data_IF_244658076248
#
_entry.id   IF_244658076248
#
_cell.length_a   1.000
_cell.length_b   1.000
_cell.length_c   1.000
_cell.angle_alpha   90.00
_cell.angle_beta   90.00
_cell.angle_gamma   90.00
#
_symmetry.space_group_name_H-M   'P 1'
#
loop_
_entity.id
_entity.type
_entity.pdbx_description
1 polymer ?
#
# COMPACT_ATOMS: atom_id res chain seq x y z
N UNK A 1 -2.99 -3.28 -9.61
CA UNK A 1 -1.73 -3.35 -9.71
C UNK A 1 -1.19 -2.88 -8.72
N UNK A 2 -0.16 -3.09 -8.01
CA UNK A 2 0.43 -2.75 -7.12
C UNK A 2 1.76 -1.74 -7.30
N UNK A 3 1.18 -0.34 -7.29
CA UNK A 3 2.32 1.04 -7.49
C UNK A 3 3.58 1.09 -7.14
N UNK A 4 4.05 0.28 -5.78
CA UNK A 4 5.46 0.12 -4.92
C UNK A 4 5.85 -1.11 -5.71
N UNK A 5 5.34 -2.11 -5.66
CA UNK A 5 6.31 -3.74 -6.51
C UNK A 5 6.19 -3.03 -8.33
N UNK A 6 5.70 -1.99 -8.85
CA UNK A 6 5.83 -1.88 -10.38
C UNK A 6 6.91 -0.35 -10.19
N UNK A 7 7.06 0.23 -9.12
CA UNK A 7 8.08 1.24 -9.02
C UNK A 7 9.51 0.29 -8.66
N UNK A 8 9.94 -0.47 -7.91
CA UNK A 8 11.00 -1.51 -8.33
C UNK A 8 11.34 -1.70 -9.21
N UNK A 9 10.71 -2.41 -9.83
CA UNK A 9 10.57 -3.08 -10.82
C UNK A 9 11.18 -2.10 -12.49
N UNK A 10 10.73 -1.19 -12.39
CA UNK A 10 10.99 0.07 -12.95
C UNK A 10 11.86 0.63 -13.27
N UNK A 11 12.09 1.15 -11.78
CA UNK A 11 13.27 1.92 -11.58
C UNK A 11 14.89 1.30 -11.77
N UNK A 12 14.36 -0.11 -11.41
CA UNK A 12 15.66 -1.02 -11.95
C UNK A 12 16.16 -0.86 -12.91
N UNK A 13 15.47 -1.07 -13.95
CA UNK A 13 15.31 -1.37 -15.44
C UNK A 13 15.43 0.15 -16.48
N UNK A 14 16.24 1.34 -15.78
CA UNK A 14 16.30 2.31 -16.43
C UNK A 14 17.77 2.43 -16.16
N UNK A 15 18.21 2.93 -17.39
CA UNK A 15 20.02 2.98 -17.37
C UNK A 15 20.06 4.82 -17.30
N UNK A 16 19.45 5.55 -16.28
CA UNK A 16 20.16 6.64 -16.32
C UNK A 16 20.99 7.10 -14.66
N UNK A 17 21.07 8.28 -14.95
CA UNK A 17 22.01 8.99 -13.54
C UNK A 17 21.43 8.21 -12.47
N UNK A 18 22.07 8.67 -11.21
CA UNK A 18 21.24 7.61 -9.82
C UNK A 18 20.38 8.81 -9.54
N UNK A 19 20.55 10.23 -9.63
CA UNK A 19 20.28 11.21 -9.45
C UNK A 19 18.82 11.50 -10.11
N UNK A 20 18.72 11.12 -11.42
CA UNK A 20 17.83 11.24 -12.33
C UNK A 20 16.57 10.04 -11.89
N UNK A 21 17.03 8.79 -11.72
CA UNK A 21 16.19 7.77 -11.07
C UNK A 21 15.97 8.08 -9.63
N UNK A 22 16.40 8.70 -8.61
CA UNK A 22 16.24 9.58 -7.08
C UNK A 22 15.28 10.25 -7.33
N UNK A 23 14.88 11.23 -9.02
CA UNK A 23 14.03 12.29 -8.83
C UNK A 23 12.51 11.37 -9.41
N UNK A 24 12.88 10.70 -10.08
CA UNK A 24 11.38 9.66 -10.90
C UNK A 24 11.08 8.67 -9.64
N UNK A 25 11.71 8.52 -8.74
CA UNK A 25 11.27 7.41 -7.73
C UNK A 25 10.94 7.56 -6.31
N UNK A 26 11.27 9.22 -6.28
CA UNK A 26 10.60 9.91 -5.04
C UNK A 26 8.98 10.75 -5.58
N UNK A 27 9.18 10.97 -7.26
CA UNK A 27 7.97 11.20 -7.29
C UNK A 27 6.78 9.96 -7.94
N UNK A 28 7.22 8.93 -8.04
CA UNK A 28 6.59 7.82 -7.83
C UNK A 28 6.04 8.03 -6.49
N UNK A 29 7.11 7.94 -5.26
CA UNK A 29 6.56 8.17 -3.93
C UNK A 29 5.65 8.82 -3.71
N UNK A 30 5.18 10.29 -4.23
CA UNK A 30 3.83 11.00 -4.47
C UNK A 30 2.70 10.20 -5.00
N UNK A 31 3.09 9.68 -5.80
CA UNK A 31 2.20 8.87 -6.30
C UNK A 31 1.66 7.87 -5.50
N UNK A 32 2.03 7.15 -4.47
CA UNK A 32 2.08 5.84 -3.46
C UNK A 32 0.88 7.39 -2.32
N UNK A 33 1.90 8.28 -2.04
CA UNK A 33 1.11 9.38 -0.76
C UNK A 33 -0.30 9.49 -1.26
N UNK A 34 -0.51 9.85 -2.53
CA UNK A 34 -1.84 9.68 -3.19
C UNK A 34 -2.95 9.46 -3.16
N UNK A 35 -2.41 7.98 -3.77
CA UNK A 35 -3.52 6.82 -3.22
C UNK A 35 -3.57 6.16 -1.86
N UNK A 36 -2.72 5.94 -1.43
CA UNK A 36 -3.21 6.16 0.22
C UNK A 36 -4.33 7.14 0.90
N UNK A 37 -3.81 8.09 0.33
CA UNK A 37 -4.20 9.46 1.14
C UNK A 37 -5.82 9.90 0.61
N UNK A 38 -6.33 9.09 -0.85
CA UNK A 38 -7.33 8.88 -1.60
C UNK A 38 -7.27 11.21 -2.10
N UNK A 39 -6.02 11.33 -2.30
CA UNK A 39 -5.72 12.77 -2.30
C UNK A 39 -5.10 12.86 -4.07
N UNK A 40 -5.66 13.84 -4.98
CA UNK A 40 -5.24 14.12 -6.15
C UNK A 40 -4.25 15.39 -6.10
N UNK A 41 -3.46 15.56 -5.55
CA UNK A 41 -2.03 16.63 -5.41
C UNK A 41 -1.19 16.43 -6.53
N UNK A 42 -1.21 17.10 -7.71
CA UNK A 42 -0.39 17.35 -8.47
C UNK A 42 1.07 17.84 -8.41
N UNK A 43 1.71 16.46 -9.03
CA UNK A 43 3.39 16.57 -8.73
C UNK A 43 3.92 17.68 -9.82
N UNK A 44 5.26 18.37 -9.50
CA UNK A 44 5.75 19.78 -10.05
C UNK A 44 7.33 18.80 -9.89
N UNK A 45 7.67 18.86 -10.93
CA UNK A 45 9.40 18.83 -10.88
C UNK A 45 10.14 19.75 -11.57
N UNK A 46 11.15 20.32 -10.65
CA UNK A 46 11.57 21.47 -10.61
C UNK A 46 13.58 21.13 -10.71
N UNK A 47 13.62 22.03 -12.18
CA UNK A 47 15.11 22.42 -12.03
C UNK A 47 15.85 22.92 -12.89
N UNK A 48 16.37 24.01 -13.15
CA UNK A 48 17.56 24.64 -14.29
C UNK A 48 17.91 24.13 -15.26
N UNK A 49 17.88 23.01 -15.09
CA UNK A 49 18.89 21.95 -16.31
C UNK A 49 17.40 21.19 -17.04
N UNK A 50 17.48 21.63 -18.26
CA UNK A 50 16.11 21.53 -19.15
C UNK A 50 16.21 19.82 -19.98
N UNK A 51 17.32 19.80 -19.89
CA UNK A 51 17.33 18.03 -20.37
C UNK A 51 17.20 17.40 -19.02
N UNK A 52 17.91 17.34 -18.03
CA UNK A 52 17.53 16.26 -16.84
C UNK A 52 15.90 16.52 -16.51
N UNK A 53 15.48 17.64 -16.40
CA UNK A 53 13.66 18.15 -16.25
C UNK A 53 13.17 17.55 -17.40
N UNK A 54 12.94 17.31 -18.63
CA UNK A 54 12.37 16.42 -19.23
C UNK A 54 12.43 15.24 -19.52
N UNK A 55 13.96 14.91 -19.02
CA UNK A 55 14.40 13.18 -19.17
C UNK A 55 13.38 13.11 -18.06
N UNK A 56 13.11 13.42 -16.84
CA UNK A 56 12.43 12.85 -15.51
C UNK A 56 10.80 12.91 -16.03
N UNK A 57 10.06 13.87 -16.39
CA UNK A 57 8.81 14.20 -16.60
C UNK A 57 8.54 12.76 -17.75
N UNK A 58 9.28 12.86 -18.48
CA UNK A 58 8.62 12.07 -20.13
C UNK A 58 9.25 10.26 -19.07
N UNK A 59 9.74 10.19 -18.38
CA UNK A 59 9.55 8.63 -17.62
C UNK A 59 8.49 8.64 -16.77
N UNK A 60 8.45 9.71 -15.41
CA UNK A 60 7.35 9.83 -14.78
C UNK A 60 5.78 9.77 -15.76
N UNK A 61 5.60 10.28 -16.67
CA UNK A 61 4.32 10.33 -17.43
C UNK A 61 4.36 8.86 -18.10
N UNK A 62 5.21 8.21 -18.51
CA UNK A 62 5.33 6.64 -19.08
C UNK A 62 4.85 5.61 -17.94
N UNK A 63 5.56 6.16 -16.68
CA UNK A 63 5.55 5.22 -15.18
C UNK A 63 3.75 5.28 -15.60
N UNK A 64 2.94 6.58 -14.74
CA UNK A 64 1.84 6.71 -15.20
C UNK A 64 0.66 6.45 -16.00
N UNK A 65 0.78 6.64 -17.29
CA UNK A 65 -0.23 5.85 -18.47
C UNK A 65 0.54 4.18 -18.32
N UNK A 66 0.99 3.76 -17.40
CA UNK A 66 1.52 2.11 -17.75
C UNK A 66 0.72 1.97 -16.12
N UNK A 67 0.49 2.61 -15.28
CA UNK A 67 -0.08 2.11 -13.97
C UNK A 67 -1.60 2.45 -13.73
N UNK A 68 -2.24 3.80 -15.10
CA UNK A 68 -3.21 3.83 -15.14
C UNK A 68 -3.83 4.31 -16.76
N UNK A 69 -4.22 2.82 -17.14
CA UNK A 69 -4.13 3.26 -18.58
C UNK A 69 -5.76 3.64 -18.81
N UNK A 70 -6.72 3.46 -18.08
CA UNK A 70 -7.85 3.95 -17.95
C UNK A 70 -8.21 5.59 -17.76
N UNK A 71 -6.83 6.26 -17.55
CA UNK A 71 -6.51 7.84 -17.56
C UNK A 71 -7.36 8.39 -18.69
N UNK A 72 -7.52 9.49 -18.07
CA UNK A 72 -7.66 10.78 -19.67
C UNK A 72 -6.45 11.30 -20.03
N UNK A 73 -6.43 10.47 -21.87
CA UNK A 73 -5.05 10.70 -22.19
C UNK A 73 -4.24 11.80 -21.79
N UNK A 74 -4.69 13.25 -21.44
CA UNK A 74 -3.97 14.76 -21.57
C UNK A 74 -3.48 14.41 -19.77
N UNK A 75 -3.77 13.38 -18.81
CA UNK A 75 -3.74 13.60 -17.42
C UNK A 75 -2.49 13.53 -17.25
N UNK A 76 -1.68 13.01 -17.97
CA UNK A 76 -0.21 12.98 -16.91
C UNK A 76 0.82 13.67 -18.25
N UNK A 77 0.36 14.83 -19.20
CA UNK A 77 1.04 15.48 -19.97
C UNK A 77 1.82 16.38 -19.39
N UNK A 78 3.38 16.38 -19.43
CA UNK A 78 3.87 17.26 -18.70
C UNK A 78 3.57 19.27 -18.89
N UNK A 79 3.45 19.65 -18.56
CA UNK A 79 2.70 21.28 -18.86
C UNK A 79 3.63 22.24 -17.74
N UNK A 80 4.09 23.12 -18.29
CA UNK A 80 4.34 24.33 -17.32
C UNK A 80 3.66 25.05 -16.64
N UNK A 81 4.00 25.15 -15.13
CA UNK A 81 3.31 25.83 -13.58
C UNK A 81 4.24 27.02 -13.69
N UNK A 82 3.81 27.84 -14.44
CA UNK A 82 4.06 29.33 -14.67
C UNK A 82 2.77 30.22 -13.79
N UNK A 83 3.02 30.21 -12.38
CA UNK A 83 2.31 31.37 -11.86
C UNK A 83 2.60 32.35 -11.04
N UNK A 84 3.15 33.82 -11.97
CA UNK A 84 3.46 34.84 -11.46
C UNK A 84 2.74 35.79 -11.02
N UNK A 85 2.27 35.24 -9.74
CA UNK A 85 1.42 36.50 -8.71
C UNK A 85 2.52 37.23 -7.85
N UNK A 86 1.97 38.66 -7.33
CA UNK A 86 2.59 39.40 -6.47
C UNK A 86 2.13 39.48 -5.77
N UNK A 87 0.74 38.83 -5.32
CA UNK A 87 -0.05 38.30 -4.28
C UNK A 87 -0.87 37.02 -4.09
N UNK A 88 -0.89 36.57 -3.32
CA UNK A 88 -1.39 34.71 -3.10
C UNK A 88 -2.98 34.92 -3.53
N UNK A 89 -3.51 36.21 -3.83
CA UNK A 89 -4.81 35.69 -4.37
C UNK A 89 -4.47 36.09 -6.08
N UNK A 90 -3.72 36.85 -6.57
CA UNK A 90 -3.32 36.92 -7.82
C UNK A 90 -2.79 35.46 -8.60
N UNK A 91 -2.25 34.82 -7.62
CA UNK A 91 -1.57 33.63 -7.83
C UNK A 91 -2.65 32.57 -7.94
N UNK A 92 -3.64 32.80 -6.90
CA UNK A 92 -4.57 31.53 -7.18
C UNK A 92 -5.50 32.08 -8.27
N UNK A 93 -6.07 33.18 -8.66
CA UNK A 93 -6.59 33.53 -9.83
C UNK A 93 -6.13 32.93 -11.05
N UNK A 94 -4.73 32.94 -11.01
CA UNK A 94 -4.06 32.29 -12.00
C UNK A 94 -3.79 31.13 -12.50
N UNK A 95 -3.60 30.17 -11.19
CA UNK A 95 -3.97 28.63 -11.22
C UNK A 95 -4.94 28.29 -11.47
N UNK A 96 -6.19 28.89 -10.70
CA UNK A 96 -7.52 28.67 -11.45
C UNK A 96 -7.61 29.03 -12.94
N UNK A 97 -7.31 29.44 -13.56
CA UNK A 97 -7.65 29.87 -15.06
C UNK A 97 -6.79 28.70 -15.37
N UNK A 98 -5.48 28.33 -15.06
CA UNK A 98 -5.00 27.15 -15.55
C UNK A 98 -5.75 26.07 -15.56
N UNK A 99 -5.97 25.59 -14.53
CA UNK A 99 -6.63 24.52 -13.86
C UNK A 99 -8.28 24.31 -15.05
N UNK A 100 -8.81 25.67 -15.58
CA UNK A 100 -9.92 25.73 -16.03
C UNK A 100 -9.32 24.70 -17.28
N UNK A 101 -8.52 25.03 -18.05
CA UNK A 101 -8.00 24.86 -19.46
C UNK A 101 -6.83 23.68 -19.49
N UNK A 102 -6.84 22.84 -18.39
CA UNK A 102 -5.97 21.20 -18.06
C UNK A 102 -6.29 20.81 -17.09
N UNK A 103 -6.20 19.74 -16.97
CA UNK A 103 -6.24 19.01 -16.21
C UNK A 103 -5.16 18.10 -16.01
N UNK A 104 -4.41 18.39 -15.71
CA UNK A 104 -2.54 17.76 -15.99
C UNK A 104 -1.77 17.61 -14.26
N UNK A 105 -1.98 16.32 -14.14
CA UNK A 105 -1.19 16.49 -12.51
C UNK A 105 0.23 15.94 -12.73
N UNK A 106 1.09 16.14 -13.98
CA UNK A 106 2.34 16.69 -13.83
C UNK A 106 2.64 17.76 -14.47
N UNK A 107 3.43 18.45 -13.64
CA UNK A 107 4.14 19.85 -14.21
C UNK A 107 5.28 20.25 -13.90
N UNK A 108 6.10 21.30 -14.76
CA UNK A 108 7.30 21.66 -14.77
C UNK A 108 7.57 22.72 -14.03
N UNK A 109 8.85 23.46 -13.35
CA UNK A 109 8.89 25.11 -13.51
C UNK A 109 10.34 25.03 -13.12
N UNK A 110 11.00 26.01 -13.87
CA UNK A 110 12.83 26.00 -13.22
C UNK A 110 12.97 26.38 -11.97
N UNK A 111 12.09 26.91 -11.06
CA UNK A 111 11.87 26.90 -9.55
C UNK A 111 10.67 26.77 -8.83
N UNK A 112 10.60 26.59 -7.88
CA UNK A 112 9.42 26.64 -6.70
C UNK A 112 9.20 28.26 -6.80
N UNK A 113 10.02 29.04 -7.15
CA UNK A 113 9.48 30.46 -6.50
C UNK A 113 8.80 30.88 -7.64
N UNK A 114 8.21 30.45 -8.62
CA UNK A 114 7.03 30.77 -9.99
C UNK A 114 5.89 30.29 -9.50
N UNK A 115 6.21 29.19 -7.95
CA UNK A 115 4.75 29.42 -7.42
C UNK A 115 4.58 29.52 -5.88
N UNK A 116 5.53 29.84 -5.35
CA UNK A 116 5.74 29.86 -4.04
C UNK A 116 4.66 31.20 -3.78
N UNK A 117 3.56 31.89 -4.17
CA UNK A 117 2.79 32.68 -3.30
C UNK A 117 1.86 32.07 -3.66
N UNK A 118 1.73 31.09 -3.85
CA UNK A 118 0.41 29.98 -3.91
C UNK A 118 0.42 29.16 -2.24
N UNK A 119 -1.26 28.44 -1.95
CA UNK A 119 -1.14 28.13 -0.38
C UNK A 119 -0.39 26.86 -0.92
N UNK A 120 0.25 26.90 0.77
CA UNK A 120 0.71 25.76 1.19
C UNK A 120 0.13 24.46 0.99
N UNK A 121 0.66 23.62 0.11
CA UNK A 121 0.03 21.76 0.20
C UNK A 121 -0.75 21.56 -0.72
N UNK A 122 -0.77 22.30 -2.04
CA UNK A 122 -1.14 22.42 -2.96
C UNK A 122 -0.52 21.33 -4.37
N UNK A 123 0.52 21.46 -3.90
CA UNK A 123 1.68 20.61 -4.59
C UNK A 123 2.56 19.43 -4.29
N UNK A 124 2.71 18.35 -4.73
CA UNK A 124 4.01 17.69 -4.73
C UNK A 124 5.37 18.34 -5.20
N UNK A 125 6.40 18.23 -4.74
CA UNK A 125 7.29 19.22 -5.37
C UNK A 125 9.00 18.28 -5.47
N UNK A 126 9.28 17.89 -6.69
CA UNK A 126 10.58 17.12 -6.89
C UNK A 126 11.54 18.37 -7.22
N UNK A 127 12.76 18.22 -6.55
CA UNK A 127 13.49 19.61 -6.59
C UNK A 127 15.05 18.59 -7.03
N UNK A 128 15.64 19.15 -8.25
CA UNK A 128 16.45 18.38 -8.72
C UNK A 128 17.53 19.81 -8.60
N UNK A 129 18.71 19.83 -8.00
CA UNK A 129 19.88 20.65 -8.07
C UNK A 129 21.01 20.25 -7.61
N UNK A 130 21.48 20.07 -9.24
CA UNK A 130 23.08 19.50 -9.39
C UNK A 130 22.48 17.91 -9.47
N UNK A 131 23.48 17.64 -8.27
CA UNK A 131 23.29 15.92 -8.30
C UNK A 131 22.22 15.69 -6.70
N UNK A 132 21.47 17.02 -6.40
CA UNK A 132 20.71 16.56 -5.34
C UNK A 132 19.33 16.81 -5.36
N UNK A 133 18.84 15.54 -5.16
CA UNK A 133 17.15 16.00 -5.29
C UNK A 133 16.32 15.50 -4.06
N UNK A 134 15.36 16.25 -3.94
CA UNK A 134 14.78 16.21 -2.50
C UNK A 134 13.07 16.55 -3.44
N UNK A 135 11.89 15.69 -2.26
CA UNK A 135 10.79 15.64 -2.27
C UNK A 135 10.35 16.62 -1.03
N UNK A 136 9.42 17.29 -1.38
CA UNK A 136 8.23 17.97 -0.49
C UNK A 136 6.87 17.98 -0.96
N UNK A 137 6.18 19.19 -0.15
CA UNK A 137 5.01 19.71 -0.05
C UNK A 137 5.40 21.50 -0.66
N UNK A 138 4.65 22.14 -1.49
CA UNK A 138 4.83 23.15 -1.57
C UNK A 138 4.37 24.27 -0.69
N UNK A 139 5.24 25.62 -0.49
CA UNK A 139 5.12 25.92 0.87
C UNK A 139 4.88 27.42 0.40
N UNK A 140 4.11 28.40 0.96
CA UNK A 140 4.29 29.56 0.56
C UNK A 140 5.30 30.73 1.20
N UNK A 141 5.32 31.07 0.26
CA UNK A 141 6.96 32.31 0.46
C UNK A 141 7.75 31.44 1.24
N UNK A 142 7.88 30.23 1.18
CA UNK A 142 9.16 29.23 1.27
C UNK A 142 9.33 28.29 0.72
N UNK A 143 10.73 27.51 0.83
CA UNK A 143 11.13 26.02 0.20
C UNK A 143 9.46 25.25 0.50
N UNK A 144 9.90 24.09 -0.34
CA UNK A 144 9.25 23.32 -0.20
C UNK A 144 9.68 22.20 1.31
N UNK A 145 8.28 22.11 1.84
CA UNK A 145 8.32 21.35 3.32
C UNK A 145 8.57 19.90 2.87
N UNK A 146 10.34 19.66 3.20
CA UNK A 146 10.40 18.57 2.94
C UNK A 146 9.69 17.24 3.45
N UNK A 147 9.54 16.29 2.83
CA UNK A 147 9.13 15.12 3.27
C UNK A 147 10.24 13.95 2.84
N UNK A 148 10.83 12.92 4.06
CA UNK A 148 11.38 12.33 4.02
C UNK A 148 11.06 10.78 3.62
N UNK A 149 9.52 10.43 3.81
CA UNK A 149 9.32 9.32 3.69
C UNK A 149 9.09 8.90 2.34
N UNK A 150 9.98 7.34 2.48
CA UNK A 150 10.13 6.94 0.83
C UNK A 150 9.67 5.39 0.96
N UNK A 151 8.89 4.93 0.32
CA UNK A 151 8.62 3.46 -0.14
C UNK A 151 9.93 2.76 -0.98
N UNK A 152 10.30 1.71 -0.17
CA UNK A 152 11.31 0.99 -0.80
C UNK A 152 11.20 -0.26 0.07
N UNK A 153 11.90 -1.56 -0.10
CA UNK A 153 12.03 -2.92 0.22
C UNK A 153 11.84 -2.67 1.92
N UNK A 154 13.14 -2.08 2.41
CA UNK A 154 13.67 -2.16 3.57
C UNK A 154 12.23 -1.51 4.82
N UNK A 155 11.14 -0.64 4.00
CA UNK A 155 10.22 -0.51 4.92
C UNK A 155 9.10 -0.77 5.26
N UNK A 156 9.05 -1.76 4.59
CA UNK A 156 7.60 -2.63 4.43
C UNK A 156 7.35 -3.50 6.12
N UNK A 157 8.18 -4.43 6.36
CA UNK A 157 8.16 -4.72 7.92
C UNK A 157 7.85 -3.83 8.79
N UNK A 158 8.50 -2.30 8.88
CA UNK A 158 7.82 -1.14 9.54
C UNK A 158 6.04 -1.16 9.81
N UNK A 159 6.28 -1.07 8.17
CA UNK A 159 4.45 -0.24 8.26
C UNK A 159 3.21 -1.19 8.59
N UNK A 160 4.09 -2.75 8.91
CA UNK A 160 2.82 -3.59 9.42
C UNK A 160 2.66 -3.07 11.11
N UNK A 161 2.99 -2.08 11.63
CA UNK A 161 3.03 -1.84 12.83
C UNK A 161 2.89 0.35 13.18
N UNK A 162 2.69 0.22 11.40
CA UNK A 162 2.50 1.98 11.76
C UNK A 162 1.13 2.65 11.73
N UNK A 163 0.24 1.49 11.60
CA UNK A 163 -1.37 2.06 12.12
C UNK A 163 -1.73 2.43 13.62
N UNK A 164 -0.87 1.11 14.43
CA UNK A 164 -1.57 0.64 15.72
C UNK A 164 -0.07 0.87 16.70
N UNK A 165 0.25 2.11 16.82
CA UNK A 165 1.35 2.02 17.92
C UNK A 165 1.21 2.12 19.37
N UNK A 166 0.98 0.70 20.09
CA UNK A 166 1.20 0.74 21.43
C UNK A 166 1.86 0.36 22.09
N UNK A 167 2.96 0.21 21.41
CA UNK A 167 4.44 -0.01 22.19
C UNK A 167 5.72 1.66 21.87
N UNK A 168 6.94 1.55 22.52
CA UNK A 168 7.76 2.08 21.81
C UNK A 168 8.77 1.83 20.30
N UNK A 169 8.67 2.59 19.49
CA UNK A 169 9.48 2.66 18.54
C UNK A 169 10.44 2.46 18.53
N UNK A 170 11.17 0.92 18.94
CA UNK A 170 11.64 0.27 18.24
C UNK A 170 11.94 -0.10 16.52
N UNK A 171 12.75 0.62 15.55
CA UNK A 171 13.12 0.63 14.58
C UNK A 171 12.48 -1.08 14.34
N UNK A 172 11.42 -1.89 13.75
CA UNK A 172 11.53 -2.99 13.24
C UNK A 172 11.61 -3.29 12.38
N UNK A 173 13.28 -3.70 11.79
CA UNK A 173 14.02 -3.21 10.23
C UNK A 173 14.43 -5.25 9.61
N UNK A 174 13.58 -5.82 10.41
CA UNK A 174 13.73 -7.32 9.86
C UNK A 174 12.47 -7.84 10.30
N UNK A 175 12.20 -9.49 10.05
CA UNK A 175 11.03 -10.23 9.87
C UNK A 175 11.53 -10.83 11.55
N UNK A 176 12.63 -11.19 11.81
CA UNK A 176 12.85 -12.18 13.51
C UNK A 176 12.42 -11.13 14.11
N UNK A 177 12.72 -9.69 14.15
CA UNK A 177 12.26 -8.22 15.13
C UNK A 177 10.72 -8.63 15.11
N UNK A 178 10.11 -8.49 14.03
CA UNK A 178 8.37 -8.33 13.70
C UNK A 178 7.66 -9.98 14.34
N UNK A 179 8.18 -11.05 13.95
CA UNK A 179 7.75 -12.01 15.00
C UNK A 179 7.75 -12.03 16.15
N UNK A 180 8.83 -11.61 17.35
CA UNK A 180 9.08 -11.62 18.36
C UNK A 180 8.26 -10.35 18.67
N UNK A 181 7.92 -9.49 18.41
CA UNK A 181 6.93 -8.45 18.29
C UNK A 181 5.18 -8.81 18.56
N UNK A 182 4.68 -9.36 17.88
CA UNK A 182 3.76 -9.91 16.98
C UNK A 182 2.92 -11.41 18.07
N UNK A 183 4.12 -12.17 18.98
CA UNK A 183 4.20 -12.86 19.96
C UNK A 183 4.04 -12.29 20.85
N UNK A 184 4.48 -11.21 21.21
CA UNK A 184 4.71 -10.42 22.44
C UNK A 184 3.14 -9.95 22.19
N UNK A 185 2.03 -9.10 21.15
CA UNK A 185 1.23 -8.52 21.04
C UNK A 185 0.14 -9.80 21.85
N UNK A 186 0.07 -10.74 20.86
CA UNK A 186 -0.69 -12.04 21.10
C UNK A 186 -0.34 -12.74 22.46
N UNK A 187 0.25 -12.63 23.34
CA UNK A 187 0.66 -13.02 24.74
C UNK A 187 0.14 -12.04 25.33
N UNK A 188 0.02 -10.85 25.08
CA UNK A 188 -0.72 -9.71 26.14
C UNK A 188 -2.06 -9.15 25.45
N UNK A 189 -2.94 -10.09 24.69
CA UNK A 189 -3.95 -9.91 24.20
C UNK A 189 -4.53 -9.17 23.15
N UNK A 190 -3.68 -8.05 22.42
CA UNK A 190 -3.92 -7.00 21.57
C UNK A 190 -4.37 -8.26 20.36
N UNK A 191 -5.44 -7.54 20.11
CA UNK A 191 -5.94 -8.43 18.97
C UNK A 191 -6.20 -6.93 17.85
N UNK A 192 -5.63 -6.84 16.77
CA UNK A 192 -5.12 -5.72 15.31
C UNK A 192 -6.08 -5.94 14.41
N UNK A 193 -6.56 -5.07 13.17
CA UNK A 193 -6.33 -5.40 11.96
C UNK A 193 -4.70 -5.05 11.59
N UNK A 194 -4.32 -6.13 10.53
CA UNK A 194 -2.98 -6.08 10.60
C UNK A 194 -3.11 -5.26 9.10
N UNK A 195 -2.28 -3.80 9.19
CA UNK A 195 -2.34 -2.95 7.58
C UNK A 195 -1.29 -3.87 6.36
N UNK A 196 -2.05 -3.67 5.55
CA UNK A 196 -0.84 -3.70 4.27
C UNK A 196 0.12 -2.35 4.14
N UNK A 197 1.25 -2.70 3.76
CA UNK A 197 2.61 -1.76 3.86
C UNK A 197 1.61 -0.74 2.98
N UNK A 198 1.93 0.58 2.78
CA UNK A 198 1.46 1.68 1.76
C UNK A 198 1.97 1.33 0.45
N UNK A 199 0.86 1.78 -0.31
CA UNK A 199 1.11 1.30 -1.85
C UNK A 199 1.00 0.09 -2.19
N UNK A 200 0.81 -0.82 -0.81
CA UNK A 200 0.84 -1.97 -1.61
C UNK A 200 -0.83 -2.96 -0.82
N UNK A 201 -1.30 -4.17 -1.29
CA UNK A 201 -2.45 -5.03 -1.04
C UNK A 201 -1.93 -6.18 -0.90
N UNK A 202 -2.96 -6.92 -0.10
CA UNK A 202 -2.67 -8.60 0.05
C UNK A 202 -3.06 -9.12 -1.09
N UNK A 203 -2.60 -10.18 -1.54
CA UNK A 203 -2.71 -11.00 -2.52
C UNK A 203 -4.41 -11.70 -2.57
N UNK A 204 -5.00 -11.74 -3.47
CA UNK A 204 -6.06 -12.92 -2.98
C UNK A 204 -6.02 -14.42 -2.74
N UNK A 205 -4.43 -15.03 -3.10
CA UNK A 205 -4.11 -15.74 -2.39
C UNK A 205 -2.68 -16.40 -1.96
N UNK A 206 -2.88 -16.14 -0.39
CA UNK A 206 -0.99 -16.21 -0.05
C UNK A 206 -0.24 -17.41 0.09
N UNK A 207 0.86 -17.68 -0.49
CA UNK A 207 1.01 -19.03 -1.13
C UNK A 207 2.90 -19.10 -0.23
N UNK A 208 3.81 -19.99 -0.45
CA UNK A 208 5.03 -19.86 -0.19
C UNK A 208 5.60 -19.51 -1.05
N UNK A 209 5.25 -18.68 -2.19
CA UNK A 209 5.80 -17.24 -3.27
C UNK A 209 5.30 -16.22 -3.23
N UNK A 210 4.65 -15.87 -1.86
CA UNK A 210 4.11 -14.54 -1.80
C UNK A 210 5.00 -13.56 -0.66
N UNK A 211 5.37 -12.77 -0.20
CA UNK A 211 6.56 -12.06 0.28
C UNK A 211 6.32 -11.66 1.42
N UNK A 212 7.37 -12.08 2.30
CA UNK A 212 7.18 -12.44 3.91
C UNK A 212 6.80 -11.55 4.46
N UNK A 213 6.09 -9.90 4.03
CA UNK A 213 5.70 -9.50 5.07
C UNK A 213 3.91 -9.80 4.73
N UNK A 214 2.98 -10.22 3.88
CA UNK A 214 2.27 -11.07 3.72
C UNK A 214 2.06 -12.49 4.68
N UNK A 215 3.26 -13.26 4.61
CA UNK A 215 3.35 -14.23 5.42
C UNK A 215 2.92 -13.86 7.18
N UNK A 216 4.00 -13.05 7.29
CA UNK A 216 4.12 -12.38 8.51
C UNK A 216 2.41 -11.94 9.18
N UNK A 217 1.82 -11.19 8.31
CA UNK A 217 0.54 -10.77 8.97
C UNK A 217 -0.49 -11.83 9.00
N UNK A 218 -0.12 -13.20 8.32
CA UNK A 218 -0.86 -14.22 8.29
C UNK A 218 -0.66 -14.81 9.59
N UNK A 219 1.19 -15.38 9.42
CA UNK A 219 1.16 -15.86 10.75
C UNK A 219 0.53 -14.93 12.20
N UNK A 220 0.71 -14.20 12.32
CA UNK A 220 0.18 -13.61 13.10
C UNK A 220 -1.14 -13.36 13.80
N UNK A 221 -2.14 -13.44 12.93
CA UNK A 221 -3.72 -13.77 12.81
C UNK A 221 -3.63 -14.92 13.39
N UNK A 222 -2.98 -15.74 12.41
CA UNK A 222 -3.11 -17.78 13.06
C UNK A 222 -2.70 -17.97 14.61
N UNK A 223 -1.96 -16.58 14.98
CA UNK A 223 -1.33 -16.67 16.68
C UNK A 223 -2.77 -16.73 17.18
N UNK A 224 -3.24 -15.84 16.99
CA UNK A 224 -4.52 -15.08 17.66
C UNK A 224 -5.65 -16.31 17.87
N UNK A 225 -5.27 -16.99 16.76
CA UNK A 225 -6.76 -18.18 16.18
C UNK A 225 -6.06 -19.26 17.13
N UNK A 226 -4.70 -19.34 17.15
CA UNK A 226 -3.92 -20.60 17.95
C UNK A 226 -4.73 -20.60 19.49
N UNK A 227 -4.15 -19.24 20.20
CA UNK A 227 -4.70 -18.89 21.44
C UNK A 227 -6.67 -18.61 21.82
N UNK A 228 -6.87 -18.72 21.03
CA UNK A 228 -8.63 -18.79 21.12
C UNK A 228 -8.83 -20.49 20.73
N UNK A 229 -8.38 -21.15 20.04
CA UNK A 229 -8.85 -22.58 19.66
C UNK A 229 -8.16 -23.64 20.80
N UNK A 230 -7.18 -23.41 21.26
CA UNK A 230 -6.05 -23.92 21.54
C UNK A 230 -5.23 -25.31 21.18
N UNK A 231 -4.98 -24.60 20.01
CA UNK A 231 -4.45 -25.94 18.82
C UNK A 231 -2.93 -25.64 18.15
N UNK A 232 -1.92 -24.71 19.32
CA UNK A 232 -0.83 -24.51 19.09
C UNK A 232 -0.19 -22.97 18.24
N UNK A 233 0.69 -23.14 18.42
CA UNK A 233 1.84 -21.31 17.59
C UNK A 233 2.55 -21.75 16.66
N UNK A 234 2.44 -23.10 16.18
CA UNK A 234 4.00 -23.68 15.52
C UNK A 234 4.23 -22.87 13.85
N UNK A 235 3.03 -22.69 13.63
CA UNK A 235 3.49 -21.42 12.17
C UNK A 235 3.91 -20.25 11.96
N UNK A 236 5.05 -20.30 11.00
CA UNK A 236 6.09 -19.30 10.46
C UNK A 236 5.99 -19.20 9.36
N UNK A 237 7.23 -18.05 9.03
CA UNK A 237 6.74 -17.89 7.85
C UNK A 237 7.93 -18.21 6.59
N UNK A 238 8.65 -19.37 7.09
CA UNK A 238 9.75 -20.25 6.35
C UNK A 238 8.54 -21.52 5.21
N UNK A 239 9.72 -21.69 4.39
CA UNK A 239 9.12 -22.76 3.18
C UNK A 239 8.58 -23.70 3.75
N UNK A 240 9.12 -24.32 4.93
CA UNK A 240 8.30 -25.55 5.71
C UNK A 240 7.02 -25.66 6.05
N UNK A 241 7.32 -24.22 6.89
CA UNK A 241 5.34 -23.75 7.32
C UNK A 241 4.75 -23.60 6.25
N UNK A 242 4.77 -22.96 5.08
CA UNK A 242 3.90 -23.04 3.92
C UNK A 242 3.78 -24.06 3.29
N UNK A 243 4.55 -24.77 3.08
CA UNK A 243 4.11 -26.12 2.11
C UNK A 243 3.07 -26.59 2.55
N UNK A 244 2.65 -26.54 1.21
CA UNK A 244 0.82 -27.54 0.91
C UNK A 244 0.07 -26.47 2.06
N UNK A 245 -0.10 -25.16 1.95
CA UNK A 245 -0.85 -24.33 2.24
C UNK A 245 -0.84 -23.46 1.50
N UNK A 246 -2.36 -22.76 1.23
CA UNK A 246 -2.81 -21.51 0.75
C UNK A 246 -3.81 -20.78 1.93
N UNK A 247 -3.54 -19.33 1.66
CA UNK A 247 -3.87 -18.51 2.73
C UNK A 247 -4.88 -17.53 2.08
N UNK A 248 -6.17 -17.73 2.51
CA UNK A 248 -7.23 -16.46 1.81
C UNK A 248 -7.09 -15.46 2.90
N UNK A 249 -6.51 -14.35 2.36
CA UNK A 249 -7.04 -13.22 3.09
C UNK A 249 -8.12 -12.86 3.56
N UNK A 250 -9.13 -12.53 4.50
CA UNK A 250 -9.98 -11.51 4.48
C UNK A 250 -9.72 -9.59 5.28
N UNK A 251 -10.14 -8.90 3.73
CA UNK A 251 -9.65 -7.66 4.13
C UNK A 251 -10.80 -6.23 4.32
N UNK A 252 -10.47 -5.35 5.45
CA UNK A 252 -11.09 -4.52 5.12
C UNK A 252 -10.44 -3.38 5.03
N UNK A 253 -10.84 -1.92 4.08
CA UNK A 253 -10.35 -1.05 3.92
C UNK A 253 -10.49 0.02 5.39
N UNK A 254 -9.70 0.25 6.16
CA UNK A 254 -9.70 1.35 7.70
C UNK A 254 -8.84 2.34 7.69
N UNK A 255 -9.67 3.69 8.18
CA UNK A 255 -8.68 4.67 7.83
C UNK A 255 -7.49 4.39 9.23
N UNK A 256 -6.26 5.11 8.70
CA UNK A 256 -5.07 5.50 9.48
C UNK A 256 -5.25 5.94 10.70
N UNK A 257 -5.22 5.84 11.77
CA UNK A 257 -5.46 7.14 13.17
C UNK A 257 -4.05 8.04 13.47
N UNK A 258 -3.08 7.77 12.63
CA UNK A 258 -1.65 8.59 12.27
C UNK A 258 -1.71 9.57 10.96
N UNK A 259 -2.56 9.09 9.99
CA UNK A 259 -2.87 10.47 9.16
C UNK A 259 -4.80 9.80 8.19
N UNK A 260 -5.31 11.03 7.16
CA UNK A 260 -6.46 10.59 7.23
C UNK A 260 -7.30 9.76 6.11
N UNK A 261 -5.31 9.15 6.00
CA UNK A 261 -5.90 7.80 4.70
C UNK A 261 -6.54 6.41 4.97
N UNK A 262 -6.74 5.74 4.06
CA UNK A 262 -7.69 4.55 4.29
C UNK A 262 -6.03 3.70 4.25
N UNK A 263 -6.08 2.27 4.62
CA UNK A 263 -4.77 1.17 4.72
C UNK A 263 -6.40 0.13 4.90
N UNK A 264 -5.66 -0.63 2.91
CA UNK A 264 -6.30 -2.03 3.50
C UNK A 264 -5.51 -3.09 4.73
N UNK A 265 -6.80 -3.64 5.60
CA UNK A 265 -6.30 -4.04 6.60
C UNK A 265 -6.37 -5.81 6.66
N UNK A 266 -5.38 -7.05 6.94
CA UNK A 266 -6.08 -8.23 7.23
C UNK A 266 -6.52 -8.28 8.26
N UNK A 267 -8.16 -8.76 8.33
CA UNK A 267 -8.79 -8.80 9.38
C UNK A 267 -9.69 -10.10 9.51
N UNK A 268 -8.97 -11.21 8.90
CA UNK A 268 -8.81 -12.60 9.29
C UNK A 268 -8.56 -13.47 8.15
N UNK A 269 -8.31 -14.62 8.40
CA UNK A 269 -7.87 -15.54 7.52
C UNK A 269 -8.28 -16.95 7.60
N UNK A 270 -8.14 -17.41 6.48
CA UNK A 270 -8.79 -18.92 5.74
C UNK A 270 -7.42 -19.34 5.52
N UNK A 271 -7.70 -20.69 5.82
CA UNK A 271 -5.79 -21.63 5.38
C UNK A 271 -6.38 -23.01 4.54
N UNK A 272 -6.41 -23.33 3.12
CA UNK A 272 -6.99 -24.81 2.91
C UNK A 272 -5.27 -25.15 2.81
N UNK A 273 -5.48 -26.41 3.62
CA UNK A 273 -4.72 -27.35 3.35
C UNK A 273 -4.49 -28.39 2.11
N UNK A 274 -3.62 -27.97 1.03
CA UNK A 274 -3.34 -28.80 -0.37
C UNK A 274 -2.06 -29.54 -0.67
N UNK A 275 -1.56 -30.22 0.45
CA UNK A 275 -0.93 -31.25 0.38
C UNK A 275 -1.22 -32.54 -1.00
N UNK A 276 -2.40 -32.92 -0.07
CA UNK A 276 -3.08 -33.82 -1.37
C UNK A 276 -4.12 -33.10 -1.92
N UNK A 277 -3.56 -32.59 -3.76
CA UNK A 277 -4.14 -31.93 -4.67
C UNK A 277 -5.35 -32.77 -4.52
N UNK A 278 -6.11 -33.83 -4.59
CA UNK A 278 -7.15 -34.29 -5.10
C UNK A 278 -7.78 -34.30 -3.57
N UNK A 279 -7.74 -33.63 -2.73
CA UNK A 279 -8.41 -33.26 -1.43
C UNK A 279 -8.30 -32.58 -0.49
N UNK A 280 -8.73 -31.02 -1.29
CA UNK A 280 -8.18 -30.28 -0.58
C UNK A 280 -8.92 -29.79 0.25
N UNK A 281 -8.79 -29.28 1.74
CA UNK A 281 -9.51 -28.96 2.81
C UNK A 281 -9.56 -27.60 3.81
N UNK A 282 -10.22 -27.24 4.26
CA UNK A 282 -10.17 -26.01 5.29
C UNK A 282 -9.56 -26.41 6.52
N UNK A 283 -8.51 -26.37 6.52
CA UNK A 283 -7.82 -26.50 7.79
C UNK A 283 -8.01 -24.75 9.17
N UNK A 284 -7.99 -23.98 8.58
CA UNK A 284 -8.25 -23.05 9.59
C UNK A 284 -8.92 -21.59 9.05
N UNK A 285 -9.88 -21.11 9.56
CA UNK A 285 -10.61 -19.84 9.64
C UNK A 285 -10.87 -19.05 10.54
N UNK A 286 -10.30 -18.04 10.41
CA UNK A 286 -10.66 -17.00 11.15
C UNK A 286 -10.84 -15.71 11.29
N UNK A 287 -11.87 -14.80 11.77
CA UNK A 287 -12.42 -14.11 11.35
C UNK A 287 -11.91 -12.80 12.74
N UNK A 288 -11.35 -11.41 12.63
CA UNK A 288 -11.34 -10.64 13.29
C UNK A 288 -12.76 -10.26 14.47
N UNK A 289 -13.23 -10.06 15.91
CA UNK A 289 -14.47 -10.63 16.44
C UNK A 289 -14.95 -9.13 15.95
N UNK A 290 -15.04 -7.96 15.40
CA UNK A 290 -15.58 -6.76 15.42
C UNK A 290 -16.03 -6.77 13.89
N UNK A 291 -15.50 -7.34 12.94
CA UNK A 291 -15.76 -8.10 11.74
C UNK A 291 -16.22 -9.32 10.99
N UNK A 292 -16.42 -10.01 12.36
CA UNK A 292 -17.75 -11.04 12.10
C UNK A 292 -19.31 -10.41 11.46
N UNK A 293 -20.02 -11.62 11.14
CA UNK A 293 -21.48 -11.41 10.70
C UNK A 293 -21.51 -10.37 9.52
N UNK A 294 -20.59 -9.82 9.12
CA UNK A 294 -20.68 -8.94 8.03
C UNK A 294 -20.74 -9.81 6.30
N UNK A 295 -20.94 -11.22 6.26
CA UNK A 295 -20.95 -11.80 5.03
C UNK A 295 -20.47 -12.31 4.39
N UNK A 296 -18.82 -11.71 4.98
CA UNK A 296 -17.14 -11.71 4.04
C UNK A 296 -17.00 -13.24 4.09
N UNK A 297 -17.20 -14.20 4.93
CA UNK A 297 -17.12 -15.77 4.76
C UNK A 297 -17.78 -16.34 4.01
N UNK A 298 -18.92 -16.09 3.86
CA UNK A 298 -19.80 -16.06 2.83
C UNK A 298 -19.28 -15.83 1.47
N UNK A 299 -19.12 -15.03 1.17
CA UNK A 299 -18.35 -14.68 -0.20
C UNK A 299 -17.04 -15.01 -0.69
N UNK A 300 -16.10 -15.39 0.31
CA UNK A 300 -14.67 -16.16 0.19
C UNK A 300 -15.76 -17.42 0.03
N UNK A 301 -16.34 -18.10 0.76
CA UNK A 301 -16.76 -19.84 0.64
C UNK A 301 -17.37 -20.02 -1.04
N UNK A 302 -17.98 -18.88 -1.35
CA UNK A 302 -18.52 -19.21 -2.92
C UNK A 302 -17.24 -19.20 -3.73
N UNK A 303 -15.86 -18.32 -3.96
CA UNK A 303 -14.71 -18.51 -4.18
C UNK A 303 -14.26 -19.75 -4.29
N UNK A 304 -14.71 -20.46 -2.95
CA UNK A 304 -13.69 -21.16 -2.45
C UNK A 304 -14.21 -22.61 -3.08
N UNK A 305 -15.32 -22.62 -2.77
CA UNK A 305 -16.64 -24.01 -3.76
C UNK A 305 -16.12 -24.14 -5.41
N UNK A 306 -16.24 -22.49 -5.91
CA UNK A 306 -15.58 -23.04 -7.38
C UNK A 306 -14.38 -23.46 -7.43
N UNK A 307 -13.72 -22.67 -6.69
CA UNK A 307 -11.87 -23.13 -6.73
C UNK A 307 -12.07 -24.66 -6.95
N UNK A 308 -12.09 -25.37 -5.52
CA UNK A 308 -12.00 -26.38 -5.29
C UNK A 308 -13.42 -27.52 -4.94
N UNK A 309 -14.30 -26.92 -5.48
CA UNK A 309 -15.09 -28.06 -5.27
C UNK A 309 -16.32 -28.58 -3.77
N UNK A 310 -17.02 -29.27 -3.89
CA UNK A 310 -17.50 -29.18 -2.35
C UNK A 310 -15.70 -29.66 -1.05
N UNK A 311 -15.67 -29.03 0.20
CA UNK A 311 -14.41 -28.62 0.65
C UNK A 311 -14.57 -29.05 1.98
N UNK A 312 -13.68 -29.97 2.09
CA UNK A 312 -14.03 -30.83 3.39
C UNK A 312 -13.35 -29.42 4.57
N UNK A 313 -13.79 -29.54 5.85
CA UNK A 313 -13.37 -28.92 7.05
C UNK A 313 -12.73 -29.79 8.00
N UNK A 314 -11.58 -29.24 8.67
CA UNK A 314 -10.85 -29.75 9.41
C UNK A 314 -11.46 -29.63 11.12
N UNK A 315 -11.83 -30.59 11.71
CA UNK A 315 -12.65 -30.04 13.15
C UNK A 315 -13.70 -28.86 13.28
N UNK A 316 -14.85 -28.62 12.63
CA UNK A 316 -15.76 -27.60 12.72
C UNK A 316 -16.06 -27.46 14.09
N UNK A 317 -16.03 -26.35 14.49
CA UNK A 317 -16.67 -25.88 15.74
C UNK A 317 -17.95 -25.40 15.44
N UNK A 318 -18.67 -25.00 16.82
CA UNK A 318 -20.27 -25.18 16.48
C UNK A 318 -20.52 -23.82 15.29
N UNK A 319 -19.64 -22.91 15.40
CA UNK A 319 -20.05 -21.58 14.63
C UNK A 319 -19.65 -22.22 13.29
N UNK A 320 -18.66 -23.31 13.12
CA UNK A 320 -18.48 -23.25 11.63
C UNK A 320 -20.11 -24.08 11.12
N UNK A 321 -19.79 -25.30 12.01
CA UNK A 321 -21.24 -26.25 11.32
C UNK A 321 -22.08 -25.51 11.22
N UNK A 322 -22.73 -24.44 12.51
CA UNK A 322 -24.01 -23.51 11.81
C UNK A 322 -23.61 -23.13 10.38
N UNK A 323 -22.83 -22.59 9.71
CA UNK A 323 -22.20 -21.62 8.80
C UNK A 323 -22.30 -22.58 7.50
N UNK A 324 -22.08 -23.90 7.67
CA UNK A 324 -21.66 -24.97 6.77
C UNK A 324 -23.10 -25.11 6.45
N UNK A 325 -24.10 -25.62 7.42
CA UNK A 325 -25.93 -25.81 7.47
C UNK A 325 -26.38 -24.95 6.77
N UNK A 326 -25.55 -23.45 7.04
CA UNK A 326 -26.76 -21.93 6.25
C UNK A 326 -26.15 -22.02 5.10
N UNK A 327 -25.12 -22.08 4.48
CA UNK A 327 -24.25 -22.24 3.00
C UNK A 327 -25.53 -23.48 2.23
N UNK A 328 -25.33 -24.79 3.11
CA UNK A 328 -26.32 -25.68 1.97
C UNK A 328 -27.58 -25.43 1.75
N UNK A 329 -28.26 -24.89 2.94
CA UNK A 329 -29.48 -24.60 2.49
C UNK A 329 -29.87 -23.51 1.61
N UNK A 330 -28.58 -22.61 0.87
CA UNK A 330 -29.20 -21.60 0.36
C UNK A 330 -28.50 -21.96 -0.88
N UNK A 331 -27.76 -23.11 -1.09
CA UNK A 331 -27.44 -23.85 -2.73
C UNK A 331 -28.41 -24.76 -3.12
#
# INVERSE_FOLDING_TARGET
MDIRTEKVSFINSLNLPEDEKDAISLAIDCLIDNESLSEDIPIVVTSYDDYKRNCVLQIIQKFCEGIYPNAAEDLFEPEILNIFGKTGEAACIALIKKLQSSYSMLYWADSPSWFSSLPSGLFHVISIEGNKVSRGLNQKNSHPTKVTRTYNDDTLIAELFNTFSHSTNAQITNTKAAEEKFYDECNSGLIRPLPAPTGLFFEEEITISSPDWQKLACVAIRRYQSKECKDGMNWNISDQGWSGVVAYPLIEKIQNITDSGFRECLIGLITINIKDPKKPYLSTAWIHPFYRQKGKMKALWRILTEKYGELDVEEPNSNMQAFLKAVKTNA
#
